data_IF_105749006727
#
_entry.id   IF_105749006727
#
_cell.length_a   1.000
_cell.length_b   1.000
_cell.length_c   1.000
_cell.angle_alpha   90.00
_cell.angle_beta   90.00
_cell.angle_gamma   90.00
#
_symmetry.space_group_name_H-M   'P 1'
#
loop_
_entity.id
_entity.type
_entity.pdbx_description
1 polymer ?
#
# COMPACT_ATOMS: atom_id res chain seq x y z
N UNK A 1 24.93 7.74 3.44
CA UNK A 1 23.27 8.39 3.63
C UNK A 1 23.20 9.21 4.57
N UNK A 2 22.55 10.23 4.87
CA UNK A 2 22.54 10.79 5.88
C UNK A 2 20.65 10.90 6.62
N UNK A 3 20.58 10.81 7.96
CA UNK A 3 19.18 10.32 8.34
C UNK A 3 19.30 11.87 9.17
N UNK A 4 17.98 12.21 8.87
CA UNK A 4 17.58 13.58 10.15
C UNK A 4 16.84 12.66 11.41
N UNK A 5 17.24 13.24 12.84
CA UNK A 5 16.74 12.18 13.63
C UNK A 5 16.31 13.22 14.49
N UNK A 6 14.78 13.11 15.24
CA UNK A 6 13.65 13.53 16.00
C UNK A 6 13.37 12.63 16.75
N UNK A 7 13.63 12.95 17.84
CA UNK A 7 12.04 12.15 19.32
C UNK A 7 12.58 10.57 19.09
N UNK A 8 14.24 9.95 18.65
CA UNK A 8 14.86 9.07 18.50
C UNK A 8 14.08 8.19 17.16
N UNK A 9 13.41 9.12 16.21
CA UNK A 9 13.42 8.62 14.94
C UNK A 9 13.73 8.91 13.71
N UNK A 10 13.84 8.19 12.91
CA UNK A 10 14.78 8.76 11.41
C UNK A 10 13.19 9.36 10.63
N UNK A 11 13.31 10.79 10.78
CA UNK A 11 12.29 11.47 10.22
C UNK A 11 12.18 11.73 8.55
N UNK A 12 13.68 11.80 7.94
CA UNK A 12 14.11 11.98 6.61
C UNK A 12 15.46 11.63 6.06
N UNK A 13 15.55 10.96 5.14
CA UNK A 13 16.86 10.77 4.87
C UNK A 13 17.22 10.99 3.43
N UNK A 14 18.74 11.13 2.95
CA UNK A 14 18.95 11.88 1.99
C UNK A 14 20.52 11.54 1.32
N UNK A 15 21.08 10.89 0.23
CA UNK A 15 22.06 10.27 -0.19
C UNK A 15 23.09 11.45 -0.62
N UNK A 16 22.94 12.60 -0.88
CA UNK A 16 23.46 13.52 -1.33
C UNK A 16 23.99 14.42 -0.27
N UNK A 17 23.10 15.34 0.35
CA UNK A 17 23.20 15.84 1.32
C UNK A 17 23.01 15.86 3.15
N UNK A 18 23.72 16.47 3.88
CA UNK A 18 23.34 16.40 5.37
C UNK A 18 22.50 17.73 5.98
N UNK A 19 22.00 18.53 5.20
CA UNK A 19 21.27 20.01 4.81
C UNK A 19 19.62 19.25 4.65
N UNK A 20 19.02 19.29 6.24
CA UNK A 20 17.59 19.30 6.24
C UNK A 20 16.94 20.45 6.47
N UNK A 21 16.90 20.85 5.36
CA UNK A 21 16.07 22.37 5.00
C UNK A 21 14.70 22.37 5.64
N UNK A 22 14.18 23.38 6.61
CA UNK A 22 12.71 23.71 7.14
C UNK A 22 12.21 22.13 7.71
N UNK A 23 13.18 21.18 8.31
CA UNK A 23 13.03 19.99 9.59
C UNK A 23 13.85 20.46 10.55
N UNK A 24 12.77 20.34 11.79
CA UNK A 24 12.71 20.38 13.10
C UNK A 24 13.45 18.35 13.21
N UNK A 25 14.67 18.67 13.61
CA UNK A 25 15.64 17.45 13.84
C UNK A 25 16.52 17.78 15.63
N UNK A 26 16.58 16.79 16.20
CA UNK A 26 17.95 16.73 16.83
C UNK A 26 18.78 16.60 17.27
N UNK A 27 18.98 15.67 15.38
CA UNK A 27 20.71 15.47 14.68
C UNK A 27 20.32 15.26 13.74
N UNK A 28 21.84 14.85 12.73
CA UNK A 28 21.77 14.42 11.56
C UNK A 28 22.99 13.28 11.81
N UNK A 29 22.61 12.25 11.29
CA UNK A 29 23.57 10.83 11.40
C UNK A 29 23.88 10.61 9.96
N UNK A 30 25.37 10.62 10.02
CA UNK A 30 26.00 9.68 8.77
C UNK A 30 25.62 8.16 8.51
N UNK A 31 24.95 7.39 7.66
CA UNK A 31 24.95 6.46 7.77
C UNK A 31 25.56 5.58 6.35
N UNK A 32 26.77 4.90 6.69
CA UNK A 32 27.48 4.19 6.15
C UNK A 32 27.32 2.82 5.54
N UNK A 33 26.45 2.42 6.23
CA UNK A 33 25.66 0.52 6.77
C UNK A 33 25.07 0.57 5.36
N UNK A 34 23.86 1.79 4.87
CA UNK A 34 23.01 1.44 4.20
C UNK A 34 22.57 2.44 3.05
N UNK A 35 21.79 2.53 2.46
CA UNK A 35 21.45 3.20 1.37
C UNK A 35 19.88 3.74 1.42
N UNK A 36 19.16 4.71 0.70
CA UNK A 36 17.90 5.39 0.81
C UNK A 36 16.95 4.49 0.43
N UNK A 37 17.84 3.32 -0.48
CA UNK A 37 16.91 2.26 -0.80
C UNK A 37 16.08 0.89 -0.15
N UNK A 38 17.22 1.04 1.41
CA UNK A 38 17.48 0.25 2.24
C UNK A 38 15.88 0.69 3.08
N UNK A 39 15.43 1.55 3.12
CA UNK A 39 14.39 2.51 3.73
C UNK A 39 13.23 2.40 3.44
N UNK A 40 11.74 2.48 4.52
CA UNK A 40 10.85 2.50 3.48
C UNK A 40 10.25 4.10 4.76
N UNK A 41 9.20 4.35 4.22
CA UNK A 41 8.56 5.36 5.34
C UNK A 41 6.96 4.30 5.49
N UNK A 42 7.25 4.59 7.23
CA UNK A 42 5.77 3.63 8.09
C UNK A 42 5.80 4.24 9.01
N UNK A 43 4.49 4.60 9.58
CA UNK A 43 3.83 6.18 10.42
C UNK A 43 4.49 7.41 10.32
N UNK A 44 5.26 7.86 9.50
CA UNK A 44 5.90 9.08 9.55
C UNK A 44 7.29 9.12 10.16
N UNK A 45 7.62 7.85 9.79
CA UNK A 45 9.18 7.36 10.32
C UNK A 45 9.85 6.70 9.15
N UNK A 46 10.75 6.79 8.96
CA UNK A 46 12.00 6.23 7.92
C UNK A 46 12.42 4.79 8.68
N UNK A 47 11.86 3.65 8.18
CA UNK A 47 12.44 2.66 8.75
C UNK A 47 12.98 1.57 8.13
N UNK A 48 13.99 0.75 8.63
CA UNK A 48 15.08 -0.48 7.68
C UNK A 48 14.02 -1.05 7.16
N UNK A 49 13.82 -1.96 5.49
CA UNK A 49 12.69 -2.72 5.30
C UNK A 49 12.76 -3.79 6.01
N UNK A 50 13.44 -4.41 6.77
CA UNK A 50 13.41 -5.55 7.67
C UNK A 50 13.03 -5.29 9.26
N UNK A 51 12.95 -4.10 9.41
CA UNK A 51 12.33 -3.98 10.86
C UNK A 51 10.92 -3.02 10.66
N UNK A 52 10.37 -2.90 9.53
CA UNK A 52 8.81 -2.62 9.14
C UNK A 52 8.35 -3.86 9.69
N UNK A 53 7.44 -3.72 10.40
CA UNK A 53 6.06 -4.61 11.08
C UNK A 53 5.41 -5.11 9.79
N UNK A 54 5.52 -6.23 10.13
CA UNK A 54 4.46 -7.03 9.36
C UNK A 54 3.10 -6.50 9.35
N UNK A 55 2.18 -5.78 8.02
CA UNK A 55 1.03 -5.23 8.40
C UNK A 55 -0.08 -6.27 9.31
N UNK A 56 -0.71 -5.68 9.93
CA UNK A 56 -1.81 -6.27 10.85
C UNK A 56 -2.65 -6.80 10.05
N UNK A 57 -3.67 -7.91 10.13
CA UNK A 57 -4.48 -8.17 9.73
C UNK A 57 -5.61 -7.55 8.87
N UNK A 58 -5.79 -6.91 9.92
CA UNK A 58 -6.84 -5.83 9.94
C UNK A 58 -6.29 -4.37 8.93
N UNK A 59 -5.44 -4.31 9.24
CA UNK A 59 -4.17 -3.41 7.79
C UNK A 59 -4.63 -3.89 7.03
N UNK A 60 -4.29 -5.27 6.32
CA UNK A 60 -4.42 -6.22 5.07
C UNK A 60 -5.85 -5.78 4.56
N UNK A 61 -6.61 -6.34 5.67
CA UNK A 61 -8.21 -6.31 5.13
C UNK A 61 -8.52 -4.73 4.86
N UNK A 62 -7.96 -3.90 5.49
CA UNK A 62 -8.62 -2.21 5.14
C UNK A 62 -8.01 -2.11 3.88
N UNK A 63 -6.52 -2.70 3.39
CA UNK A 63 -5.79 -2.58 1.98
C UNK A 63 -6.99 -3.24 0.81
N UNK A 64 -7.14 -4.66 1.22
CA UNK A 64 -7.83 -5.45 0.61
C UNK A 64 -9.13 -4.52 0.12
N UNK A 65 -9.92 -4.07 0.90
CA UNK A 65 -11.24 -3.86 1.11
C UNK A 65 -11.49 -2.20 0.22
N UNK A 66 -10.00 -1.26 0.37
CA UNK A 66 -10.36 -0.01 -0.69
C UNK A 66 -9.86 -0.45 -1.68
N UNK A 67 -9.02 -1.79 -2.09
CA UNK A 67 -8.69 -1.97 -3.65
C UNK A 67 -9.95 -2.13 -4.39
N UNK A 68 -10.88 -3.39 -3.90
CA UNK A 68 -12.26 -3.91 -4.14
C UNK A 68 -12.89 -3.11 -4.37
N UNK A 69 -13.15 -2.16 -3.68
CA UNK A 69 -13.85 -0.68 -4.06
C UNK A 69 -13.30 0.21 -5.02
N UNK A 70 -12.11 0.11 -5.03
CA UNK A 70 -11.25 0.97 -6.05
C UNK A 70 -11.85 0.30 -7.91
N UNK A 71 -11.43 -1.07 -7.67
CA UNK A 71 -11.03 -1.76 -8.61
C UNK A 71 -12.46 -2.99 -9.49
N UNK A 72 -13.62 -2.50 -8.34
CA UNK A 72 -14.05 -4.01 -8.68
C UNK A 72 -15.55 -3.31 -8.76
N UNK A 73 -15.95 -2.12 -7.96
CA UNK A 73 -17.08 -1.33 -7.75
C UNK A 73 -17.58 -0.64 -8.81
N UNK A 74 -16.89 -0.48 -9.51
CA UNK A 74 -17.38 0.29 -11.66
C UNK A 74 -18.03 -0.81 -12.10
N UNK A 75 -17.56 -2.23 -12.10
CA UNK A 75 -18.20 -3.66 -12.17
C UNK A 75 -19.30 -3.83 -12.29
N UNK A 76 -19.55 -3.68 -10.76
CA UNK A 76 -21.13 -3.41 -10.15
C UNK A 76 -21.53 -2.74 -10.63
N UNK A 77 -21.08 -1.57 -10.65
CA UNK A 77 -22.17 -0.39 -11.28
C UNK A 77 -22.38 -0.57 -12.56
N UNK A 78 -21.59 -0.84 -13.70
CA UNK A 78 -22.00 -1.51 -14.86
C UNK A 78 -23.17 -2.36 -15.09
N UNK A 79 -22.88 -3.65 -14.30
CA UNK A 79 -23.77 -4.80 -14.23
C UNK A 79 -25.13 -4.30 -13.58
N UNK A 80 -25.33 -3.43 -12.46
CA UNK A 80 -26.51 -2.47 -12.36
C UNK A 80 -26.91 -1.78 -13.07
N UNK A 81 -26.55 -1.23 -14.13
CA UNK A 81 -27.12 -0.54 -15.41
C UNK A 81 -27.89 -1.40 -15.99
N UNK A 82 -27.17 -2.39 -16.50
CA UNK A 82 -27.30 -3.04 -17.26
C UNK A 82 -28.96 -3.83 -17.15
N UNK A 83 -28.67 -4.79 -15.73
CA UNK A 83 -29.71 -5.27 -15.25
C UNK A 83 -31.19 -4.08 -15.24
N UNK A 84 -30.79 -2.73 -15.23
CA UNK A 84 -31.96 -1.87 -15.31
C UNK A 84 -32.57 -1.42 -16.25
N UNK A 85 -31.65 -1.56 -17.41
CA UNK A 85 -31.68 -1.32 -18.66
C UNK A 85 -32.65 -2.35 -18.82
N UNK A 86 -32.34 -3.84 -19.00
CA UNK A 86 -32.75 -4.56 -19.11
C UNK A 86 -32.03 -6.14 -20.47
N UNK A 87 -30.79 -5.52 -20.73
CA UNK A 87 -29.97 -5.77 -21.65
C UNK A 87 -29.20 -6.57 -20.72
N UNK A 88 -29.33 -6.94 -19.99
CA UNK A 88 -28.02 -7.99 -19.01
C UNK A 88 -28.60 -9.24 -19.52
N UNK A 89 -27.42 -9.75 -20.30
CA UNK A 89 -27.25 -11.24 -20.51
C UNK A 89 -26.50 -12.15 -20.15
N UNK A 90 -26.74 -13.52 -20.08
CA UNK A 90 -26.15 -14.79 -19.83
C UNK A 90 -24.73 -14.64 -20.06
N UNK A 91 -24.25 -14.35 -20.89
CA UNK A 91 -23.14 -14.03 -21.27
C UNK A 91 -22.35 -12.58 -20.92
N UNK A 92 -22.97 -11.50 -20.67
CA UNK A 92 -22.47 -10.57 -19.70
C UNK A 92 -22.42 -11.64 -18.16
N UNK A 93 -23.17 -11.75 -17.55
CA UNK A 93 -22.81 -12.38 -16.53
C UNK A 93 -21.71 -13.51 -16.41
N UNK A 94 -21.50 -14.41 -17.21
CA UNK A 94 -20.26 -15.16 -17.53
C UNK A 94 -19.23 -13.78 -17.46
N UNK A 95 -18.97 -13.38 -18.50
CA UNK A 95 -17.54 -12.35 -18.14
C UNK A 95 -17.01 -11.07 -16.88
N UNK A 96 -18.69 -10.90 -16.53
CA UNK A 96 -18.45 -10.09 -14.94
C UNK A 96 -17.69 -10.88 -14.07
N UNK A 97 -18.54 -12.45 -14.09
CA UNK A 97 -17.89 -13.27 -12.77
C UNK A 97 -16.31 -13.40 -13.31
N UNK A 98 -15.62 -13.87 -14.05
CA UNK A 98 -15.09 -14.11 -14.67
C UNK A 98 -13.68 -12.71 -14.56
N UNK A 99 -14.07 -11.39 -14.46
CA UNK A 99 -13.22 -9.96 -14.12
C UNK A 99 -13.19 -10.07 -12.69
N UNK A 100 -14.44 -10.27 -12.14
CA UNK A 100 -14.55 -10.11 -10.59
C UNK A 100 -13.49 -11.37 -10.00
N UNK A 101 -13.72 -12.28 -10.56
CA UNK A 101 -12.78 -13.94 -9.59
C UNK A 101 -11.52 -13.15 -9.79
N UNK A 102 -10.63 -13.20 -11.19
CA UNK A 102 -9.53 -12.73 -11.67
C UNK A 102 -8.99 -11.09 -10.77
N UNK A 103 -9.83 -10.03 -10.76
CA UNK A 103 -9.26 -8.76 -10.11
C UNK A 103 -9.36 -9.04 -8.25
N UNK A 104 -10.46 -9.88 -8.06
CA UNK A 104 -10.16 -10.47 -6.58
C UNK A 104 -9.03 -11.16 -6.29
N UNK A 105 -8.39 -11.97 -6.94
CA UNK A 105 -7.37 -12.94 -7.02
C UNK A 105 -6.37 -12.00 -6.75
N UNK A 106 -5.99 -10.75 -7.94
CA UNK A 106 -5.01 -9.87 -8.13
C UNK A 106 -5.29 -9.43 -6.75
N UNK A 107 -5.78 -9.17 -6.51
CA UNK A 107 -5.62 -8.14 -5.10
C UNK A 107 -5.55 -9.14 -4.16
N UNK A 108 -5.97 -10.00 -3.88
CA UNK A 108 -5.26 -10.80 -2.90
C UNK A 108 -4.25 -11.18 -2.84
N UNK A 109 -3.22 -11.47 -3.74
CA UNK A 109 -2.01 -11.51 -4.06
C UNK A 109 -1.26 -10.34 -3.53
N UNK A 110 -1.88 -9.17 -4.57
CA UNK A 110 -1.39 -7.78 -4.19
C UNK A 110 -0.92 -7.37 -2.73
N UNK A 111 -1.91 -8.07 -2.04
CA UNK A 111 -2.36 -7.61 -0.17
C UNK A 111 -2.19 -9.00 0.46
N UNK A 112 -1.25 -10.25 0.96
CA UNK A 112 -1.22 -11.08 1.67
C UNK A 112 -2.21 -10.97 2.83
N UNK A 113 -2.92 -12.03 3.05
CA UNK A 113 -3.26 -11.76 4.64
C UNK A 113 -1.84 -12.35 5.67
N UNK A 114 -1.39 -11.73 6.47
CA UNK A 114 -0.34 -12.65 7.48
C UNK A 114 -0.65 -13.74 7.59
N UNK A 115 -0.33 -14.68 6.88
CA UNK A 115 -0.46 -16.66 7.92
C UNK A 115 0.09 -16.44 8.91
N UNK A 116 -1.22 -16.01 10.08
CA UNK A 116 -1.34 -16.58 11.27
C UNK A 116 -1.72 -15.34 12.36
N UNK A 117 -2.90 -15.46 12.78
CA UNK A 117 -3.03 -15.02 14.28
C UNK A 117 -4.61 -15.98 14.34
#
# INVERSE_FOLDING_TARGET
>A
MYKAIKDDKIIAISDTDNEFFCLVKDEVVEDTEHTTEDYDQYNGEYLLKSEIPAPSKEEQQAKRKAAYEAEVDELHSQKMRHEVLGDWTEEDEAEYREKVITLSQEIAERYPYSEGE
#
